data_IF_964339320432
#
_entry.id   IF_964339320432
#
_cell.length_a   1.000
_cell.length_b   1.000
_cell.length_c   1.000
_cell.angle_alpha   90.00
_cell.angle_beta   90.00
_cell.angle_gamma   90.00
#
_symmetry.space_group_name_H-M   'P 1'
#
loop_
_entity.id
_entity.type
_entity.pdbx_description
1 polymer ?
#
# COMPACT_ATOMS: atom_id res chain seq x y z
N UNK A 1 -54.83 -24.81 2.78
CA UNK A 1 -53.88 -24.70 2.85
C UNK A 1 -53.12 -23.48 1.78
N UNK A 2 -52.92 -22.78 2.47
CA UNK A 2 -52.47 -21.62 1.47
C UNK A 2 -50.93 -21.07 1.10
N UNK A 3 -50.81 -21.67 -0.36
CA UNK A 3 -49.50 -20.95 -1.11
C UNK A 3 -49.01 -20.02 -1.27
N UNK A 4 -48.24 -19.10 -0.47
CA UNK A 4 -47.58 -17.67 -0.26
C UNK A 4 -46.85 -18.14 -1.94
N UNK A 5 -46.58 -17.21 -2.57
CA UNK A 5 -45.83 -17.03 -3.72
C UNK A 5 -44.87 -16.08 -2.82
N UNK A 6 -43.77 -16.40 -2.93
CA UNK A 6 -42.57 -15.43 -2.64
C UNK A 6 -41.91 -14.95 -4.13
N UNK A 7 -41.58 -13.80 -4.66
CA UNK A 7 -40.44 -13.33 -5.60
C UNK A 7 -39.99 -12.01 -5.39
N UNK A 8 -40.02 -12.05 -3.93
CA UNK A 8 -39.72 -10.12 -3.57
C UNK A 8 -37.84 -10.41 -3.94
N UNK A 9 -37.55 -9.94 -5.38
CA UNK A 9 -36.26 -9.95 -6.01
C UNK A 9 -35.52 -8.71 -5.16
N UNK A 10 -35.15 -8.73 -4.49
CA UNK A 10 -34.43 -7.52 -3.76
C UNK A 10 -32.77 -7.29 -4.28
N UNK A 11 -33.38 -6.88 -5.22
CA UNK A 11 -32.04 -6.02 -5.69
C UNK A 11 -31.55 -5.38 -4.80
N UNK A 12 -30.91 -5.55 -3.93
CA UNK A 12 -29.70 -4.96 -3.53
C UNK A 12 -28.37 -4.05 -4.41
N UNK A 13 -28.60 -2.98 -5.29
CA UNK A 13 -27.78 -2.57 -5.97
C UNK A 13 -26.32 -2.31 -4.94
N UNK A 14 -24.99 -3.35 -5.25
CA UNK A 14 -24.12 -3.15 -5.34
C UNK A 14 -23.71 -1.51 -5.23
N UNK A 15 -23.55 -0.70 -4.75
CA UNK A 15 -22.68 -0.19 -4.81
C UNK A 15 -21.45 0.07 -5.64
N UNK A 16 -21.21 -0.36 -6.50
CA UNK A 16 -20.17 0.04 -7.50
C UNK A 16 -19.81 1.11 -7.36
N UNK A 17 -18.73 1.80 -6.19
CA UNK A 17 -17.80 2.79 -5.90
C UNK A 17 -16.81 2.35 -6.84
N UNK A 18 -16.90 2.43 -8.41
CA UNK A 18 -15.81 2.85 -9.49
C UNK A 18 -15.79 4.12 -8.30
N UNK A 19 -14.35 4.75 -9.22
CA UNK A 19 -13.90 5.85 -8.95
C UNK A 19 -13.00 5.85 -7.45
N UNK A 20 -11.71 5.23 -8.12
CA UNK A 20 -10.05 6.39 -7.68
C UNK A 20 -9.32 5.75 -8.50
N UNK A 21 -8.84 6.46 -9.20
CA UNK A 21 -7.60 6.47 -9.57
C UNK A 21 -6.54 5.89 -10.12
N UNK A 22 -6.83 5.65 -11.51
CA UNK A 22 -5.38 5.01 -12.44
C UNK A 22 -4.01 5.62 -11.94
N UNK A 23 -3.56 5.87 -10.70
CA UNK A 23 -2.08 6.05 -10.69
C UNK A 23 -1.69 4.90 -11.35
N UNK A 24 -1.11 5.02 -12.09
CA UNK A 24 0.11 4.29 -13.31
C UNK A 24 1.21 3.96 -11.83
N UNK A 25 0.67 2.80 -11.19
CA UNK A 25 1.73 2.51 -10.25
C UNK A 25 3.35 2.47 -10.32
N UNK A 26 3.90 3.77 -10.56
CA UNK A 26 5.79 3.56 -10.12
C UNK A 26 5.74 3.38 -8.79
N UNK A 27 6.73 2.03 -8.62
CA UNK A 27 7.30 2.00 -7.13
C UNK A 27 7.41 3.49 -6.35
N UNK A 28 7.21 3.82 -5.50
CA UNK A 28 7.51 4.88 -4.70
C UNK A 28 8.78 5.12 -4.30
N UNK A 29 9.55 6.21 -5.08
CA UNK A 29 10.72 6.76 -4.49
C UNK A 29 11.15 6.68 -2.73
N UNK A 30 12.03 6.84 -2.25
CA UNK A 30 12.79 6.49 -1.33
C UNK A 30 12.44 8.15 -0.63
N UNK A 31 12.35 9.20 -1.24
CA UNK A 31 11.79 10.35 -0.97
C UNK A 31 10.00 10.21 -0.49
N UNK A 32 9.71 9.49 -1.47
CA UNK A 32 7.81 9.76 -1.27
C UNK A 32 7.75 8.86 0.12
N UNK A 33 8.62 7.53 0.30
CA UNK A 33 8.47 6.35 1.32
C UNK A 33 8.43 7.63 2.50
N UNK A 34 9.68 8.36 2.97
CA UNK A 34 10.01 9.37 4.21
C UNK A 34 9.29 10.13 4.04
N UNK A 35 8.30 10.47 2.93
CA UNK A 35 7.18 11.49 3.21
C UNK A 35 6.28 10.55 3.72
N UNK A 36 5.77 9.44 3.36
CA UNK A 36 4.82 8.98 3.91
C UNK A 36 5.18 8.34 5.52
N UNK A 37 5.67 8.09 5.78
CA UNK A 37 6.19 7.72 7.57
C UNK A 37 6.56 8.61 8.14
N UNK A 38 6.82 10.08 7.76
CA UNK A 38 7.08 11.20 8.11
C UNK A 38 5.23 12.26 8.29
N UNK A 39 4.18 11.43 8.00
CA UNK A 39 3.01 12.08 7.38
C UNK A 39 2.37 12.67 8.72
N UNK A 40 1.49 13.33 8.22
CA UNK A 40 0.94 14.13 9.79
C UNK A 40 0.24 13.40 10.33
N UNK A 41 -0.07 12.36 10.31
CA UNK A 41 -1.38 11.05 10.72
C UNK A 41 -0.07 9.95 11.18
N UNK A 42 0.91 10.11 11.09
CA UNK A 42 2.01 9.11 11.13
C UNK A 42 2.33 8.86 12.58
N UNK A 43 2.88 7.65 13.12
CA UNK A 43 3.21 7.26 14.42
C UNK A 43 4.33 8.28 14.88
N UNK A 44 5.45 8.33 13.84
CA UNK A 44 6.50 9.45 13.74
C UNK A 44 6.31 10.96 14.19
N UNK A 45 5.16 11.40 14.17
CA UNK A 45 4.47 12.73 14.46
C UNK A 45 4.14 12.53 15.67
N UNK A 46 3.62 11.72 16.11
CA UNK A 46 2.95 10.79 17.06
C UNK A 46 3.85 10.77 18.81
N UNK A 47 4.59 10.13 18.03
CA UNK A 47 6.11 9.73 19.31
C UNK A 47 6.85 11.27 19.73
N UNK A 48 7.08 12.07 18.47
CA UNK A 48 8.06 13.30 18.69
C UNK A 48 6.89 14.33 19.67
N UNK A 49 5.74 14.15 19.14
CA UNK A 49 4.77 15.08 20.05
C UNK A 49 4.53 15.02 21.42
N UNK A 50 5.04 13.53 21.85
CA UNK A 50 4.54 13.25 23.46
C UNK A 50 6.09 12.72 23.90
N UNK A 51 6.87 13.32 23.01
CA UNK A 51 8.41 13.46 24.03
C UNK A 51 8.69 12.14 23.70
N UNK A 52 8.56 11.40 22.84
CA UNK A 52 9.68 9.72 22.99
C UNK A 52 9.92 10.32 21.25
N UNK A 53 11.49 10.46 21.54
CA UNK A 53 11.82 10.85 20.19
C UNK A 53 12.85 9.53 19.55
N UNK A 54 12.59 8.38 20.76
CA UNK A 54 13.76 7.06 20.38
C UNK A 54 12.59 6.15 19.76
N UNK A 55 11.34 6.39 20.27
CA UNK A 55 9.93 5.83 19.71
C UNK A 55 9.69 6.00 18.45
N UNK A 56 10.06 7.16 18.05
CA UNK A 56 10.13 8.09 16.90
C UNK A 56 10.64 7.79 15.56
N UNK A 57 12.20 7.59 16.28
CA UNK A 57 13.56 6.98 14.87
C UNK A 57 13.12 5.44 14.70
N UNK A 58 13.05 4.80 15.59
CA UNK A 58 12.80 3.36 15.65
C UNK A 58 11.66 2.94 14.95
N UNK A 59 10.23 3.66 15.04
CA UNK A 59 8.98 3.84 13.88
C UNK A 59 9.50 4.24 12.79
N UNK A 60 9.94 5.13 12.05
CA UNK A 60 11.03 5.71 11.41
C UNK A 60 11.65 4.75 10.44
N UNK A 61 12.55 4.14 11.22
CA UNK A 61 13.22 3.02 10.50
C UNK A 61 12.19 1.76 10.00
N UNK A 62 11.68 1.14 10.95
CA UNK A 62 10.57 0.07 10.54
C UNK A 62 9.47 0.76 9.46
N UNK A 63 9.14 1.84 9.22
CA UNK A 63 8.31 2.24 8.28
C UNK A 63 9.02 2.10 7.23
N UNK A 64 10.09 2.54 6.61
CA UNK A 64 10.85 2.87 5.61
C UNK A 64 11.26 1.66 5.06
N UNK A 65 11.79 0.59 5.73
CA UNK A 65 11.95 -0.87 5.78
C UNK A 65 10.86 -1.32 4.76
N UNK A 66 9.93 -1.61 5.60
CA UNK A 66 8.36 -1.98 5.30
C UNK A 66 8.00 -1.52 4.02
N UNK A 67 7.86 -0.04 3.73
CA UNK A 67 7.61 0.68 2.36
C UNK A 67 8.83 0.48 1.33
N UNK A 68 10.12 0.14 1.36
CA UNK A 68 11.22 -0.30 0.58
C UNK A 68 11.07 -2.12 0.15
N UNK A 69 10.15 -2.55 1.17
CA UNK A 69 10.01 -4.44 0.73
C UNK A 69 8.93 -3.83 -0.22
N UNK A 70 7.56 -3.31 0.27
CA UNK A 70 6.60 -3.46 -0.46
C UNK A 70 6.89 -3.22 -1.97
N UNK A 71 7.89 -1.85 -2.54
CA UNK A 71 7.77 -1.46 -3.51
C UNK A 71 9.03 -2.60 -4.05
N UNK A 72 10.41 -3.13 -3.52
CA UNK A 72 10.66 -4.61 -4.12
C UNK A 72 10.06 -5.38 -4.54
N UNK A 73 8.78 -5.91 -4.13
CA UNK A 73 8.38 -6.95 -4.24
C UNK A 73 7.53 -6.49 -5.83
N UNK A 74 6.68 -5.30 -5.44
CA UNK A 74 6.10 -4.91 -6.22
C UNK A 74 6.62 -4.74 -7.58
N UNK A 75 8.05 -4.45 -7.41
CA UNK A 75 8.84 -4.29 -9.06
C UNK A 75 9.01 -5.41 -9.18
N UNK A 76 9.29 -6.69 -8.32
CA UNK A 76 9.75 -7.93 -8.55
C UNK A 76 9.13 -8.74 -9.17
N UNK A 77 7.25 -8.56 -9.04
CA UNK A 77 6.59 -9.28 -9.50
C UNK A 77 6.38 -8.53 -11.09
N UNK A 78 6.24 -7.07 -10.95
CA UNK A 78 6.20 -6.66 -12.41
C UNK A 78 7.43 -6.90 -13.67
N UNK A 79 8.20 -7.40 -12.74
CA UNK A 79 9.38 -7.46 -13.78
C UNK A 79 9.33 -9.12 -14.17
N UNK A 80 8.95 -10.19 -12.73
CA UNK A 80 8.93 -11.67 -13.31
C UNK A 80 7.87 -11.56 -14.41
N UNK A 81 6.62 -11.27 -14.28
CA UNK A 81 5.46 -10.81 -15.28
C UNK A 81 6.16 -10.80 -16.55
N UNK A 82 7.49 -10.08 -16.90
CA UNK A 82 7.95 -9.43 -18.05
C UNK A 82 8.86 -10.37 -18.67
N UNK A 83 9.89 -11.10 -17.96
CA UNK A 83 11.17 -11.62 -17.70
C UNK A 83 11.41 -12.68 -16.89
N UNK A 84 12.51 -13.47 -17.42
CA UNK A 84 13.45 -14.47 -16.23
C UNK A 84 13.50 -13.89 -15.03
N UNK A 85 13.73 -14.69 -13.68
CA UNK A 85 13.80 -14.62 -12.28
C UNK A 85 15.25 -13.74 -12.54
N UNK A 86 16.30 -14.01 -12.97
CA UNK A 86 17.70 -13.98 -12.75
C UNK A 86 18.13 -12.49 -13.38
N UNK A 87 17.47 -11.66 -14.57
CA UNK A 87 17.13 -10.41 -14.83
C UNK A 87 16.73 -9.67 -14.23
N UNK A 88 15.53 -10.15 -13.26
CA UNK A 88 14.88 -9.00 -12.22
C UNK A 88 15.82 -8.41 -11.18
N UNK A 89 16.63 -9.72 -10.58
CA UNK A 89 17.40 -9.53 -9.18
C UNK A 89 18.36 -8.35 -9.82
N UNK A 90 18.82 -8.48 -11.01
CA UNK A 90 20.10 -7.45 -11.60
C UNK A 90 19.73 -6.24 -11.33
N UNK A 91 18.26 -5.86 -11.89
CA UNK A 91 18.00 -4.55 -11.71
C UNK A 91 17.41 -3.49 -10.15
N UNK A 92 17.44 -4.47 -8.78
CA UNK A 92 17.00 -3.59 -7.51
C UNK A 92 18.03 -2.69 -7.47
N UNK A 93 18.01 -1.61 -7.83
CA UNK A 93 18.62 -0.22 -7.04
C UNK A 93 17.33 0.57 -6.78
N UNK A 94 17.41 1.05 -5.54
CA UNK A 94 16.06 2.18 -4.87
C UNK A 94 16.84 3.09 -5.09
N UNK A 95 16.08 4.17 -6.14
CA UNK A 95 17.33 5.60 -6.48
C UNK A 95 17.57 6.62 -5.44
#
# INVERSE_FOLDING_TARGET
MRKLLIPLFFVFAIPTNAYALGVKDKPLTYNQIAKKCTGKKSNWVKYNKIGFPQSAKNYLRVCIDEEVEKVRKAKLTKCLEKNKKNICLASFKLD
#
